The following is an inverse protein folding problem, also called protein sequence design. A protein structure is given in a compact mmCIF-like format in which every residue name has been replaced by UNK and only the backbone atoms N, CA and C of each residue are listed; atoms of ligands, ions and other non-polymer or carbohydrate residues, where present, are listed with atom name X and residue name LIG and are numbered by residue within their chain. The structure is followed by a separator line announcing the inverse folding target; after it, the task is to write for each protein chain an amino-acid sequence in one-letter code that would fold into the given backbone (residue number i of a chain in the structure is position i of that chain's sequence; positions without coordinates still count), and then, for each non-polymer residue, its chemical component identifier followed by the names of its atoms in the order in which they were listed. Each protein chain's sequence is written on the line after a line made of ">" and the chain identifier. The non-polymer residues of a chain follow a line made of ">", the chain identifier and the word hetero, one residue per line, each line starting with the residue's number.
data_IF_708190153215
#
_entry.id   IF_708190153215
#
_cell.length_a   1.000
_cell.length_b   1.000
_cell.length_c   1.000
_cell.angle_alpha   90.00
_cell.angle_beta   90.00
_cell.angle_gamma   90.00
#
_symmetry.space_group_name_H-M   'P 1'
#
loop_
_entity.id
_entity.type
_entity.pdbx_description
1 polymer ?
#
# COMPACT_ATOMS: atom_id res chain seq x y z
N UNK A 1 53.04 10.80 16.29
CA UNK A 1 52.32 11.60 15.05
C UNK A 1 50.97 12.62 15.68
N UNK A 2 51.14 13.80 15.79
CA UNK A 2 49.60 14.26 16.36
C UNK A 2 48.65 14.28 15.38
N UNK A 3 47.79 13.73 15.60
CA UNK A 3 46.37 13.52 14.92
C UNK A 3 46.06 14.81 14.18
N UNK A 4 45.66 15.59 13.38
CA UNK A 4 45.45 16.66 12.26
C UNK A 4 44.08 16.68 13.08
N UNK A 5 44.14 18.16 13.76
CA UNK A 5 42.93 18.56 13.69
C UNK A 5 41.98 19.08 12.61
N UNK A 6 40.48 18.66 12.68
CA UNK A 6 39.70 18.72 11.62
C UNK A 6 39.48 17.26 10.77
N UNK A 7 40.27 16.43 11.11
CA UNK A 7 39.83 14.99 10.36
C UNK A 7 38.82 14.45 10.62
N UNK A 8 37.69 14.03 9.62
CA UNK A 8 36.52 13.49 9.79
C UNK A 8 36.71 12.48 10.10
N UNK A 9 36.50 11.64 11.55
CA UNK A 9 36.28 9.95 11.49
C UNK A 9 34.98 9.60 11.30
N UNK A 10 35.14 8.07 11.38
CA UNK A 10 34.09 7.67 11.56
C UNK A 10 33.47 7.60 12.59
N UNK A 11 33.07 8.05 13.59
CA UNK A 11 32.20 8.56 14.53
C UNK A 11 31.50 9.62 14.34
N UNK A 12 32.19 10.56 13.26
CA UNK A 12 31.28 11.70 12.71
C UNK A 12 30.05 11.45 11.64
N UNK A 13 30.01 10.34 11.46
CA UNK A 13 29.35 9.44 9.89
C UNK A 13 28.60 8.98 10.89
N UNK A 14 27.26 9.62 11.27
CA UNK A 14 26.01 9.24 11.76
C UNK A 14 25.04 8.45 11.04
N UNK A 15 25.28 8.46 10.05
CA UNK A 15 24.53 7.47 8.52
C UNK A 15 25.40 6.64 7.58
N UNK A 16 25.10 5.03 7.65
CA UNK A 16 25.82 4.71 7.14
C UNK A 16 25.64 4.70 5.83
N UNK A 17 26.35 4.09 4.61
CA UNK A 17 25.92 4.09 3.16
C UNK A 17 24.48 2.80 3.31
N UNK A 18 24.97 2.16 4.04
CA UNK A 18 24.11 1.33 3.86
C UNK A 18 22.38 0.95 4.26
N UNK A 19 22.40 2.05 5.36
CA UNK A 19 21.17 2.29 5.32
C UNK A 19 20.41 3.36 4.52
N UNK A 20 21.15 4.50 3.88
CA UNK A 20 20.86 5.27 2.85
C UNK A 20 20.44 4.05 1.63
N UNK A 21 21.18 3.15 1.16
CA UNK A 21 21.12 1.72 0.17
C UNK A 21 19.74 1.70 0.00
N UNK A 22 19.68 1.06 1.51
CA UNK A 22 18.49 0.40 1.84
C UNK A 22 16.92 0.91 1.57
N UNK A 23 17.04 2.04 2.30
CA UNK A 23 15.63 3.05 2.21
C UNK A 23 15.76 3.36 0.77
N UNK A 24 16.68 4.00 0.06
CA UNK A 24 16.49 4.60 -1.45
C UNK A 24 15.89 4.00 -2.04
N UNK A 25 16.64 2.01 -1.99
CA UNK A 25 15.60 0.86 -2.83
C UNK A 25 14.53 0.54 -2.94
N UNK A 26 13.82 1.01 -1.39
CA UNK A 26 12.77 0.47 -0.72
C UNK A 26 11.55 1.54 -1.67
N UNK A 27 12.20 2.97 -1.36
CA UNK A 27 11.45 3.88 -1.96
C UNK A 27 11.01 3.98 -3.53
N UNK A 28 12.47 3.63 -3.85
CA UNK A 28 12.40 3.76 -5.57
C UNK A 28 11.22 2.64 -5.87
N UNK A 29 11.50 1.59 -5.29
CA UNK A 29 10.65 0.41 -5.86
C UNK A 29 9.05 0.87 -5.43
N UNK A 30 8.74 1.49 -4.14
CA UNK A 30 7.26 1.74 -3.53
C UNK A 30 6.83 3.02 -4.81
N UNK A 31 7.49 4.01 -4.72
CA UNK A 31 7.09 5.20 -5.50
C UNK A 31 6.65 4.84 -6.92
N UNK A 32 7.23 3.67 -7.71
CA UNK A 32 7.32 3.06 -9.34
C UNK A 32 5.88 2.29 -8.76
N UNK A 33 5.58 1.35 -7.97
CA UNK A 33 4.66 0.81 -7.95
C UNK A 33 3.48 1.82 -7.68
N UNK A 34 3.43 2.92 -6.80
CA UNK A 34 2.56 3.95 -6.43
C UNK A 34 2.07 4.72 -8.10
N UNK A 35 2.58 4.55 -8.43
CA UNK A 35 2.78 5.64 -9.78
C UNK A 35 1.76 4.76 -10.90
N UNK A 36 2.25 3.65 -10.66
CA UNK A 36 1.35 2.54 -12.15
C UNK A 36 -0.04 2.27 -11.15
N UNK A 37 0.00 1.84 -10.28
CA UNK A 37 -1.38 1.73 -9.24
C UNK A 37 -2.37 2.87 -9.29
N UNK A 38 -1.87 3.82 -9.13
CA UNK A 38 -2.38 5.18 -8.97
C UNK A 38 -3.86 5.45 -8.11
N UNK A 39 -3.81 4.12 -6.95
CA UNK A 39 -5.27 4.05 -6.09
C UNK A 39 -4.32 4.43 -5.15
N UNK A 40 -3.77 5.12 -4.61
CA UNK A 40 -3.27 5.05 -3.29
C UNK A 40 -2.61 6.54 -2.79
N UNK A 41 -3.38 7.41 -2.17
CA UNK A 41 -2.60 8.73 -1.13
C UNK A 41 -2.16 8.59 -0.32
N UNK A 42 -0.64 8.88 -0.70
CA UNK A 42 0.23 8.92 1.12
C UNK A 42 -0.01 10.15 2.01
N UNK A 43 -0.85 9.99 3.14
CA UNK A 43 -0.91 10.57 4.30
C UNK A 43 -0.31 10.66 5.42
N UNK A 44 0.52 11.49 5.77
CA UNK A 44 0.77 11.38 7.18
C UNK A 44 0.23 12.00 8.08
N UNK A 45 0.50 11.13 9.13
CA UNK A 45 -0.57 11.31 10.38
C UNK A 45 0.73 10.95 11.47
N UNK A 46 0.46 11.53 12.57
CA UNK A 46 1.67 11.40 13.65
C UNK A 46 0.83 10.08 14.30
N UNK A 47 2.39 9.96 15.26
CA UNK A 47 2.38 8.23 16.20
C UNK A 47 1.20 8.19 17.05
N UNK A 48 0.24 7.26 17.05
CA UNK A 48 -1.25 7.21 18.12
C UNK A 48 -2.49 8.01 17.58
N UNK A 49 -2.42 8.35 16.02
CA UNK A 49 -3.31 8.96 15.71
C UNK A 49 -4.64 8.02 15.41
N UNK A 50 -5.68 8.12 15.59
CA UNK A 50 -6.83 7.23 15.46
C UNK A 50 -7.21 8.10 13.76
N UNK A 51 -7.56 6.63 13.15
CA UNK A 51 -8.52 7.39 11.59
C UNK A 51 -10.30 7.15 12.08
N UNK A 52 -10.52 8.03 11.74
CA UNK A 52 -12.40 8.02 11.72
C UNK A 52 -13.11 8.12 10.64
N UNK A 53 -13.57 7.70 9.98
CA UNK A 53 -14.50 7.88 9.07
C UNK A 53 -16.16 8.36 9.77
N UNK A 54 -16.52 9.69 9.23
CA UNK A 54 -18.27 9.69 9.74
C UNK A 54 -18.81 9.50 7.93
N UNK A 55 -20.52 9.41 7.88
CA UNK A 55 -21.47 9.69 7.08
C UNK A 55 -22.09 10.67 7.28
N UNK A 56 -22.40 11.19 6.41
CA UNK A 56 -23.35 12.24 6.98
C UNK A 56 -24.53 12.06 5.58
N UNK A 57 -25.47 12.28 6.28
CA UNK A 57 -27.02 11.39 5.51
C UNK A 57 -28.03 13.04 5.60
N UNK A 58 -28.14 13.41 4.73
CA UNK A 58 -29.23 14.45 4.74
C UNK A 58 -30.56 14.18 3.67
N UNK A 59 -31.53 14.03 4.82
CA UNK A 59 -32.62 13.81 4.47
C UNK A 59 -33.61 15.42 3.74
N UNK A 60 -33.78 15.85 2.50
CA UNK A 60 -34.19 17.16 2.16
C UNK A 60 -35.84 17.18 2.48
N UNK A 61 -36.44 18.16 3.28
CA UNK A 61 -37.86 18.19 3.32
C UNK A 61 -38.19 19.00 1.83
N UNK A 62 -39.39 18.80 1.21
CA UNK A 62 -40.30 19.56 0.07
C UNK A 62 -39.74 21.29 0.34
N UNK A 63 -39.08 21.67 -0.75
CA UNK A 63 -38.59 23.08 -0.81
C UNK A 63 -39.64 23.72 -1.66
N UNK A 64 -40.84 23.27 -1.83
CA UNK A 64 -42.15 24.05 -2.85
C UNK A 64 -43.11 24.06 -1.81
N UNK A 65 -42.78 25.62 -0.66
CA UNK A 65 -43.57 25.92 0.13
C UNK A 65 -44.39 27.06 -0.52
N UNK A 66 -45.72 26.95 0.24
CA UNK A 66 -46.52 28.60 -0.47
C UNK A 66 -46.35 29.29 0.09
N UNK A 67 -46.37 30.84 -0.68
CA UNK A 67 -46.22 32.18 -0.20
C UNK A 67 -46.56 32.39 1.35
N UNK A 68 -45.72 32.71 2.19
CA UNK A 68 -46.20 32.66 3.66
C UNK A 68 -46.11 31.43 4.44
N UNK A 69 -45.50 30.54 4.18
CA UNK A 69 -45.30 28.93 4.78
C UNK A 69 -44.25 29.02 5.44
N UNK A 70 -44.36 28.08 6.94
CA UNK A 70 -43.16 28.06 7.33
C UNK A 70 -42.20 27.13 6.34
N UNK A 71 -41.14 26.91 5.95
CA UNK A 71 -39.97 25.90 5.49
C UNK A 71 -39.51 25.06 6.36
N UNK A 72 -40.19 24.13 6.18
CA UNK A 72 -39.64 22.53 6.93
C UNK A 72 -38.32 22.52 7.04
N UNK A 73 -37.41 22.33 8.09
CA UNK A 73 -36.46 21.94 8.57
C UNK A 73 -35.76 20.55 7.87
N UNK A 74 -35.04 20.45 7.02
CA UNK A 74 -34.21 19.12 6.42
C UNK A 74 -33.23 18.54 7.59
N UNK A 75 -33.07 17.39 7.70
CA UNK A 75 -32.38 16.42 8.71
C UNK A 75 -31.40 15.94 8.30
N UNK A 76 -30.31 16.58 8.90
CA UNK A 76 -28.91 15.62 8.54
C UNK A 76 -28.42 15.39 9.93
N UNK A 77 -27.75 13.94 9.48
CA UNK A 77 -27.70 12.68 10.36
C UNK A 77 -25.97 12.41 9.85
N UNK A 78 -25.17 12.98 11.11
CA UNK A 78 -23.57 12.23 11.08
C UNK A 78 -23.57 11.20 11.73
N UNK A 79 -23.17 9.87 10.69
CA UNK A 79 -22.99 8.64 11.65
C UNK A 79 -21.12 8.56 12.01
N UNK A 80 -20.66 7.96 12.74
CA UNK A 80 -19.30 7.51 12.85
C UNK A 80 -19.43 6.06 12.22
N UNK A 81 -18.78 5.54 10.89
CA UNK A 81 -19.07 4.76 10.34
C UNK A 81 -17.53 3.69 10.50
N UNK A 82 -16.41 4.10 10.73
CA UNK A 82 -15.76 3.19 11.14
C UNK A 82 -14.46 4.08 11.47
N UNK A 83 -13.28 3.34 12.31
CA UNK A 83 -12.41 3.60 13.13
C UNK A 83 -11.02 2.90 12.88
N UNK A 84 -9.94 3.19 12.63
CA UNK A 84 -8.81 2.30 12.18
C UNK A 84 -7.54 2.87 13.31
N UNK A 85 -6.57 2.09 13.37
CA UNK A 85 -5.55 2.82 14.18
C UNK A 85 -4.46 2.41 13.22
N UNK A 86 -3.58 3.19 13.13
CA UNK A 86 -2.18 3.08 12.53
C UNK A 86 -1.23 1.91 13.39
N UNK A 87 -1.43 0.59 12.98
CA UNK A 87 -0.67 -0.16 13.69
C UNK A 87 0.93 0.01 13.20
N UNK A 88 1.83 0.41 14.18
CA UNK A 88 3.52 0.11 14.01
C UNK A 88 4.18 -1.44 14.46
N UNK A 89 4.62 -1.74 13.29
CA UNK A 89 5.34 -2.78 13.08
C UNK A 89 7.23 -2.25 13.38
N UNK A 90 7.36 -3.67 13.69
CA UNK A 90 9.01 -3.42 14.24
C UNK A 90 9.56 -4.89 13.66
N UNK A 91 10.64 -4.78 12.83
CA UNK A 91 11.35 -5.87 12.36
C UNK A 91 12.84 -6.04 12.20
N UNK A 92 13.49 -6.58 12.79
CA UNK A 92 14.78 -6.95 13.03
C UNK A 92 15.80 -8.32 12.74
N UNK A 93 17.04 -7.97 12.01
CA UNK A 93 17.39 -8.93 11.85
C UNK A 93 18.84 -8.93 12.26
N UNK A 94 19.90 -9.77 13.01
CA UNK A 94 20.50 -10.08 12.92
C UNK A 94 22.07 -10.72 11.80
N UNK A 95 23.06 -10.75 12.06
CA UNK A 95 24.18 -10.99 11.40
C UNK A 95 24.96 -11.23 12.20
N UNK A 96 25.92 -12.79 12.59
CA UNK A 96 26.94 -13.14 13.36
C UNK A 96 28.14 -12.89 12.89
N UNK A 97 29.33 -12.61 13.63
CA UNK A 97 30.69 -12.55 12.91
C UNK A 97 31.48 -13.34 12.60
N UNK A 98 30.59 -14.98 13.11
CA UNK A 98 31.32 -16.25 12.50
C UNK A 98 30.73 -16.53 11.30
N UNK A 99 29.34 -15.43 10.94
CA UNK A 99 28.95 -15.90 9.28
C UNK A 99 29.39 -14.78 8.45
N UNK A 100 29.99 -13.99 8.97
CA UNK A 100 30.67 -12.95 8.30
C UNK A 100 32.03 -13.39 7.72
N UNK A 101 32.70 -14.32 9.16
CA UNK A 101 34.07 -14.69 8.77
C UNK A 101 34.22 -16.36 7.88
N UNK A 102 32.90 -16.52 7.75
CA UNK A 102 33.34 -17.85 7.39
C UNK A 102 32.47 -17.80 5.66
N UNK A 103 31.37 -17.07 5.34
CA UNK A 103 31.00 -16.33 4.25
C UNK A 103 31.19 -15.08 3.34
N UNK A 104 31.92 -14.25 4.02
CA UNK A 104 31.96 -12.97 3.49
C UNK A 104 31.04 -11.93 3.33
N UNK A 105 31.08 -10.88 3.86
CA UNK A 105 30.62 -9.72 4.19
C UNK A 105 29.30 -9.60 3.14
N UNK A 106 29.91 -9.67 1.77
CA UNK A 106 29.02 -9.88 0.94
C UNK A 106 27.46 -10.82 0.69
N UNK A 107 27.69 -12.12 1.09
CA UNK A 107 26.85 -12.85 1.45
C UNK A 107 26.17 -13.10 2.51
N UNK A 108 26.61 -12.24 3.70
CA UNK A 108 26.49 -12.84 5.04
C UNK A 108 25.89 -11.26 5.31
N UNK A 109 25.89 -10.19 5.15
CA UNK A 109 25.28 -9.00 5.19
C UNK A 109 24.09 -8.40 3.76
N UNK A 110 24.95 -8.68 2.55
CA UNK A 110 24.19 -8.03 1.68
C UNK A 110 23.38 -9.06 1.17
N UNK A 111 23.28 -9.98 0.65
CA UNK A 111 22.25 -10.52 0.31
C UNK A 111 21.11 -11.23 1.58
N UNK A 112 21.39 -10.43 2.79
CA UNK A 112 20.23 -10.89 3.84
C UNK A 112 19.67 -9.09 3.73
N UNK A 113 20.20 -8.58 3.34
CA UNK A 113 19.62 -7.49 3.34
C UNK A 113 19.18 -7.23 1.62
N UNK A 114 18.92 -7.50 1.03
CA UNK A 114 18.44 -7.67 -0.37
C UNK A 114 16.84 -8.95 0.26
N UNK A 115 17.48 -10.19 0.67
CA UNK A 115 16.14 -10.80 1.05
C UNK A 115 14.78 -10.40 1.90
N UNK A 116 15.57 -9.10 2.79
CA UNK A 116 15.02 -8.31 4.55
C UNK A 116 14.56 -7.29 3.27
N UNK A 117 14.92 -6.71 2.29
CA UNK A 117 14.18 -5.51 2.16
C UNK A 117 12.64 -6.30 1.08
N UNK A 118 13.13 -7.51 0.44
CA UNK A 118 11.76 -7.95 -0.33
C UNK A 118 10.90 -8.32 0.41
N UNK A 119 11.05 -8.74 1.78
CA UNK A 119 9.73 -9.57 2.50
C UNK A 119 9.45 -8.07 3.16
N UNK A 120 9.97 -7.11 3.12
CA UNK A 120 9.25 -5.90 4.37
C UNK A 120 8.07 -5.50 2.79
N UNK A 121 9.24 -5.31 1.36
CA UNK A 121 7.51 -5.21 0.84
C UNK A 121 6.99 -5.86 0.39
N UNK A 122 6.81 -7.20 0.33
CA UNK A 122 5.86 -8.44 0.20
C UNK A 122 4.82 -8.35 1.58
N UNK A 123 5.36 -7.83 2.50
CA UNK A 123 4.10 -7.32 3.89
C UNK A 123 3.40 -5.83 3.22
N UNK A 124 3.60 -5.32 2.85
CA UNK A 124 3.23 -4.08 2.02
C UNK A 124 2.11 -4.57 1.15
N UNK A 125 2.44 -5.36 0.17
CA UNK A 125 1.76 -5.92 -0.77
C UNK A 125 0.75 -6.49 -0.24
N UNK A 126 1.11 -8.14 1.02
CA UNK A 126 0.01 -8.53 0.75
C UNK A 126 -1.05 -7.81 2.26
N UNK A 127 -0.65 -6.97 3.02
CA UNK A 127 -1.60 -5.66 3.22
C UNK A 127 -2.74 -5.34 2.18
N UNK A 128 -2.31 -4.65 1.40
CA UNK A 128 -2.68 -4.11 0.12
C UNK A 128 -3.77 -5.35 -0.24
N UNK A 129 -3.82 -6.39 -0.85
CA UNK A 129 -4.24 -7.31 -1.75
C UNK A 129 -5.49 -7.77 -0.76
N UNK A 130 -4.90 -8.01 0.91
CA UNK A 130 -5.82 -8.43 1.66
C UNK A 130 -6.89 -7.26 2.16
N UNK A 131 -6.67 -6.04 1.88
CA UNK A 131 -7.36 -5.02 2.06
C UNK A 131 -8.48 -4.90 1.06
N UNK A 132 -7.99 -5.11 -0.64
CA UNK A 132 -8.78 -5.20 -1.67
C UNK A 132 -10.01 -6.43 -1.42
N UNK A 133 -9.48 -7.50 -1.20
CA UNK A 133 -10.48 -8.44 -0.64
C UNK A 133 -11.61 -8.10 0.44
N UNK A 134 -11.47 -6.75 1.08
CA UNK A 134 -12.40 -6.83 1.49
C UNK A 134 -13.93 -5.72 1.12
N UNK A 135 -13.48 -6.24 -0.22
CA UNK A 135 -14.68 -5.04 -1.24
C UNK A 135 -16.25 -5.46 -0.92
N UNK A 136 -17.20 -4.86 -1.19
CA UNK A 136 -18.36 -4.93 -0.63
C UNK A 136 -19.05 -4.91 -1.99
N UNK A 137 -18.68 -4.69 -2.93
CA UNK A 137 -19.54 -4.91 -4.24
C UNK A 137 -19.31 -6.20 -4.95
N UNK A 138 -20.25 -6.93 -4.76
CA UNK A 138 -19.73 -8.57 -4.66
C UNK A 138 -20.72 -8.75 -6.02
N UNK A 139 -20.48 -10.13 -6.84
CA UNK A 139 -21.30 -10.62 -7.93
C UNK A 139 -20.43 -12.27 -8.02
N UNK A 140 -20.97 -12.88 -9.33
CA UNK A 140 -20.65 -14.15 -9.55
C UNK A 140 -21.16 -14.00 -11.21
N UNK A 141 -19.93 -14.50 -11.78
CA UNK A 141 -20.05 -14.29 -13.29
C UNK A 141 -19.14 -15.77 -13.91
N UNK A 142 -19.69 -16.41 -14.91
CA UNK A 142 -19.71 -17.78 -15.57
C UNK A 142 -18.08 -17.60 -16.37
N UNK A 143 -17.63 -16.84 -16.66
CA UNK A 143 -16.49 -15.97 -17.84
C UNK A 143 -15.42 -14.41 -16.71
N UNK A 144 -14.40 -15.28 -17.59
CA UNK A 144 -13.28 -14.47 -17.09
C UNK A 144 -13.46 -12.64 -17.36
N UNK A 145 -14.14 -12.58 -18.87
CA UNK A 145 -13.93 -11.64 -19.77
C UNK A 145 -16.13 -10.84 -18.48
N UNK A 146 -16.62 -11.76 -18.50
CA UNK A 146 -18.19 -11.19 -18.00
C UNK A 146 -17.16 -10.27 -16.58
N UNK A 147 -16.95 -11.24 -15.72
CA UNK A 147 -16.16 -10.91 -14.42
C UNK A 147 -15.81 -9.50 -14.39
N UNK A 148 -14.81 -9.70 -15.13
CA UNK A 148 -13.76 -7.94 -15.52
C UNK A 148 -14.85 -6.86 -15.90
N UNK A 149 -16.18 -7.08 -16.79
CA UNK A 149 -17.09 -6.18 -17.28
C UNK A 149 -17.65 -5.63 -16.12
N UNK A 150 -18.44 -6.72 -15.11
CA UNK A 150 -19.01 -6.59 -13.96
C UNK A 150 -18.55 -5.66 -13.03
N UNK A 151 -17.12 -5.93 -12.63
CA UNK A 151 -16.72 -5.56 -11.86
C UNK A 151 -16.69 -4.28 -11.69
N UNK A 152 -16.29 -3.87 -12.90
CA UNK A 152 -16.26 -2.11 -13.56
C UNK A 152 -17.35 -1.51 -13.70
N UNK A 153 -18.30 -2.36 -14.37
CA UNK A 153 -19.77 -1.86 -13.86
C UNK A 153 -20.29 -1.60 -12.53
N UNK A 154 -19.95 -2.40 -11.62
CA UNK A 154 -20.56 -2.35 -10.47
C UNK A 154 -20.01 -1.19 -9.78
N UNK A 155 -18.63 -0.74 -10.01
CA UNK A 155 -18.16 0.61 -9.64
C UNK A 155 -18.65 1.52 -10.10
N UNK A 156 -18.72 1.81 -10.94
CA UNK A 156 -19.27 2.68 -12.17
C UNK A 156 -20.69 3.27 -12.05
N UNK A 157 -21.26 2.53 -11.60
CA UNK A 157 -22.88 2.26 -11.19
C UNK A 157 -23.03 2.77 -9.76
N UNK A 158 -22.03 2.17 -8.54
CA UNK A 158 -22.00 2.89 -7.53
C UNK A 158 -21.89 4.71 -7.38
N UNK A 159 -21.09 4.63 -8.02
CA UNK A 159 -20.53 6.07 -8.14
C UNK A 159 -21.54 7.11 -9.12
N UNK A 160 -21.95 6.53 -10.02
CA UNK A 160 -22.63 7.45 -10.57
C UNK A 160 -23.97 7.69 -9.74
N UNK A 161 -24.81 6.84 -8.79
CA UNK A 161 -25.67 7.02 -8.06
C UNK A 161 -25.49 7.69 -6.72
N UNK A 162 -24.34 7.88 -6.38
CA UNK A 162 -23.45 8.79 -5.61
C UNK A 162 -23.28 10.30 -6.28
N UNK A 163 -23.36 10.23 -7.65
CA UNK A 163 -23.12 11.71 -8.31
C UNK A 163 -22.14 12.02 -8.57
N UNK A 164 -20.54 11.09 -8.44
CA UNK A 164 -19.30 11.16 -8.22
C UNK A 164 -19.03 10.49 -9.52
N UNK A 165 -17.68 11.40 -9.89
CA UNK A 165 -16.77 11.04 -11.13
C UNK A 165 -15.78 10.28 -10.88
N UNK A 166 -16.41 8.57 -11.46
CA UNK A 166 -15.01 8.25 -11.35
C UNK A 166 -13.53 7.86 -12.84
N UNK A 167 -12.62 8.63 -12.37
CA UNK A 167 -11.72 8.74 -13.78
C UNK A 167 -11.26 7.31 -14.63
N UNK A 168 -10.99 6.87 -14.15
CA UNK A 168 -9.84 5.55 -14.29
C UNK A 168 -10.34 4.51 -13.35
N UNK A 169 -10.60 3.19 -13.35
CA UNK A 169 -10.94 2.23 -12.90
C UNK A 169 -9.44 0.88 -13.11
N UNK A 170 -9.12 0.87 -11.90
CA UNK A 170 -7.89 -0.32 -12.26
C UNK A 170 -7.78 -1.58 -11.58
N UNK A 171 -7.37 -2.58 -12.35
CA UNK A 171 -8.55 -4.09 -12.01
C UNK A 171 -7.00 -4.81 -11.23
N UNK A 172 -7.72 -5.65 -10.72
CA UNK A 172 -6.70 -6.77 -10.32
C UNK A 172 -7.47 -8.38 -10.40
N UNK A 173 -6.95 -9.75 -11.44
CA UNK A 173 -6.96 -10.77 -11.78
C UNK A 173 -5.72 -11.83 -11.57
N UNK A 174 -6.21 -13.51 -10.93
CA UNK A 174 -5.78 -14.34 -11.32
C UNK A 174 -4.88 -14.04 -12.23
N UNK A 175 -3.00 -14.23 -12.30
CA UNK A 175 -2.71 -14.51 -13.33
C UNK A 175 -2.62 -15.44 -14.38
N UNK A 176 -3.49 -16.65 -13.93
CA UNK A 176 -3.80 -18.04 -13.93
C UNK A 176 -5.59 -17.72 -14.95
N UNK A 177 -5.80 -17.06 -14.44
CA UNK A 177 -7.65 -16.78 -15.15
C UNK A 177 -7.14 -16.07 -16.86
N UNK A 178 -6.30 -14.76 -16.23
CA UNK A 178 -5.77 -13.81 -17.68
C UNK A 178 -5.57 -14.71 -18.57
N UNK A 179 -4.28 -15.74 -18.09
CA UNK A 179 -3.64 -16.61 -19.13
C UNK A 179 -4.53 -17.64 -19.92
N UNK A 180 -5.46 -18.55 -19.34
CA UNK A 180 -6.27 -18.93 -19.76
C UNK A 180 -7.68 -18.38 -20.52
N UNK A 181 -7.65 -17.05 -20.49
CA UNK A 181 -8.17 -15.97 -21.36
C UNK A 181 -7.68 -15.83 -22.86
N UNK A 182 -6.28 -15.51 -22.14
CA UNK A 182 -5.81 -14.84 -23.41
C UNK A 182 -4.93 -15.70 -24.27
N UNK A 183 -4.88 -16.94 -23.72
CA UNK A 183 -4.77 -18.19 -24.50
C UNK A 183 -3.10 -17.80 -25.45
N UNK A 184 -3.40 -17.95 -26.68
CA UNK A 184 -2.28 -17.81 -27.64
C UNK A 184 -2.31 -16.02 -28.20
N UNK A 185 -3.06 -15.18 -27.34
CA UNK A 185 -3.09 -14.03 -27.98
C UNK A 185 -1.66 -12.96 -27.56
N UNK A 186 -1.40 -12.32 -28.43
CA UNK A 186 -0.35 -11.42 -28.55
C UNK A 186 -0.65 -10.22 -27.58
N UNK A 187 -0.20 -10.22 -26.17
CA UNK A 187 -0.62 -9.59 -25.75
C UNK A 187 0.80 -8.80 -24.97
N UNK A 188 1.27 -7.65 -24.59
CA UNK A 188 2.26 -6.79 -23.90
C UNK A 188 2.24 -7.35 -23.09
N UNK A 189 2.61 -8.00 -22.05
CA UNK A 189 2.76 -8.26 -20.55
C UNK A 189 3.85 -6.90 -19.55
N UNK A 190 3.37 -6.08 -19.17
CA UNK A 190 4.50 -5.61 -18.22
C UNK A 190 4.65 -5.87 -17.62
N UNK A 191 6.49 -5.78 -16.81
CA UNK A 191 6.67 -6.06 -15.56
C UNK A 191 7.56 -4.86 -14.34
N UNK A 192 6.93 -4.64 -13.27
CA UNK A 192 7.39 -3.81 -12.47
C UNK A 192 6.72 -4.16 -11.11
N UNK A 193 8.53 -4.09 -9.89
CA UNK A 193 7.59 -4.59 -8.56
C UNK A 193 7.37 -6.02 -8.63
N UNK A 194 7.87 -6.70 -9.64
CA UNK A 194 7.59 -7.95 -9.44
C UNK A 194 6.02 -8.34 -9.45
N UNK A 195 5.36 -7.38 -10.36
CA UNK A 195 4.18 -7.57 -10.85
C UNK A 195 3.84 -7.38 -12.00
N UNK A 196 3.37 -8.21 -12.60
CA UNK A 196 2.64 -7.86 -14.05
C UNK A 196 1.43 -7.65 -14.41
N UNK A 197 1.14 -6.82 -15.36
CA UNK A 197 0.49 -5.98 -15.48
C UNK A 197 0.09 -5.78 -17.25
N UNK A 198 -1.17 -5.02 -17.70
CA UNK A 198 -1.77 -4.78 -19.05
C UNK A 198 -2.01 -3.62 -18.70
N UNK A 199 -1.74 -2.32 -19.73
CA UNK A 199 -2.64 -1.22 -19.98
C UNK A 199 -3.37 -1.20 -20.70
N UNK A 200 -4.36 -0.42 -20.46
CA UNK A 200 -5.40 -0.33 -21.18
C UNK A 200 -6.43 -1.27 -21.79
N UNK A 201 -6.84 -2.60 -21.15
CA UNK A 201 -7.34 -3.69 -21.75
C UNK A 201 -8.60 -3.77 -20.80
N UNK A 202 -9.88 -3.45 -21.75
CA UNK A 202 -11.06 -3.76 -21.47
C UNK A 202 -11.90 -3.00 -20.89
N UNK A 203 -11.12 -1.58 -20.72
CA UNK A 203 -11.13 -0.58 -20.44
C UNK A 203 -10.85 -0.06 -19.13
N UNK A 204 -10.25 -0.83 -18.39
CA UNK A 204 -9.44 -0.43 -17.04
C UNK A 204 -8.09 0.02 -17.49
N UNK A 205 -7.50 1.10 -16.57
CA UNK A 205 -6.45 2.05 -17.08
C UNK A 205 -5.15 0.99 -16.97
N UNK A 206 -5.27 0.20 -15.86
CA UNK A 206 -4.43 -0.75 -15.56
C UNK A 206 -5.09 -2.48 -14.89
N UNK A 207 -4.62 -3.66 -15.89
CA UNK A 207 -5.01 -4.37 -15.38
C UNK A 207 -3.37 -5.31 -14.62
N UNK A 208 -3.78 -6.03 -13.41
CA UNK A 208 -2.58 -6.33 -13.02
C UNK A 208 -3.13 -8.09 -12.66
N UNK A 209 -1.75 -8.94 -12.99
CA UNK A 209 -1.46 -9.95 -13.03
C UNK A 209 -1.12 -10.34 -11.60
N UNK A 210 -1.83 -11.02 -10.76
CA UNK A 210 -1.53 -11.40 -9.50
C UNK A 210 -1.47 -13.01 -9.21
N UNK A 211 -0.48 -13.42 -8.24
CA UNK A 211 -0.34 -14.70 -7.89
C UNK A 211 -1.51 -15.22 -6.62
N UNK A 212 -1.89 -16.20 -7.11
CA UNK A 212 -2.92 -17.00 -6.16
C UNK A 212 -2.67 -16.76 -4.54
N UNK A 213 -1.64 -16.26 -3.80
CA UNK A 213 -1.83 -15.87 -2.48
C UNK A 213 -2.48 -14.55 -2.28
N UNK A 214 -1.90 -13.62 -3.33
CA UNK A 214 -2.53 -12.40 -3.14
C UNK A 214 -3.96 -12.29 -3.39
N UNK A 215 -4.45 -12.57 -5.34
CA UNK A 215 -5.69 -12.90 -5.64
C UNK A 215 -5.99 -14.22 -5.84
N UNK A 216 -7.11 -14.80 -5.25
CA UNK A 216 -7.55 -15.94 -5.76
C UNK A 216 -7.37 -16.69 -7.05
N UNK A 217 -7.66 -17.96 -7.71
CA UNK A 217 -8.41 -18.12 -8.98
C UNK A 217 -9.45 -18.01 -8.68
N UNK A 218 -10.19 -17.39 -10.11
CA UNK A 218 -12.01 -16.98 -10.04
C UNK A 218 -12.10 -15.78 -9.74
N UNK A 219 -11.39 -14.68 -9.10
CA UNK A 219 -11.35 -13.53 -8.70
C UNK A 219 -11.02 -12.68 -9.31
N UNK A 220 -11.78 -11.48 -9.31
CA UNK A 220 -11.27 -10.19 -10.22
C UNK A 220 -11.69 -9.08 -9.22
N UNK A 221 -11.15 -8.08 -8.97
CA UNK A 221 -11.17 -6.98 -8.29
C UNK A 221 -10.59 -5.95 -9.08
N UNK A 222 -12.16 -5.24 -9.06
CA UNK A 222 -12.22 -3.38 -9.68
C UNK A 222 -12.22 -2.53 -8.48
N UNK A 223 -11.08 -1.36 -8.80
CA UNK A 223 -10.89 -0.51 -7.42
C UNK A 223 -10.76 1.10 -8.86
N UNK A 224 -11.80 2.16 -8.16
CA UNK A 224 -11.11 3.28 -8.71
C UNK A 224 -10.15 3.86 -8.23
N UNK A 225 -9.63 4.42 -9.01
CA UNK A 225 -7.88 5.47 -8.99
C UNK A 225 -8.82 6.48 -8.11
N UNK A 226 -7.88 6.70 -6.94
CA UNK A 226 -7.86 7.56 -5.62
C UNK A 226 -9.08 7.12 -4.70
N UNK A 227 -9.90 6.10 -4.76
CA UNK A 227 -10.48 5.65 -3.64
C UNK A 227 -9.96 5.17 -2.45
N UNK A 228 -8.23 4.66 -2.16
CA UNK A 228 -7.40 4.37 -1.61
C UNK A 228 -6.59 5.13 -0.99
N UNK A 229 -6.56 5.34 0.19
CA UNK A 229 -5.70 6.23 1.03
C UNK A 229 -4.69 5.31 1.81
N UNK A 230 -3.34 5.40 1.56
CA UNK A 230 -2.46 5.07 2.29
C UNK A 230 -2.02 6.35 3.90
N UNK A 231 -2.55 5.89 4.90
CA UNK A 231 -2.04 6.42 5.87
C UNK A 231 -0.65 6.11 6.56
N UNK A 232 0.51 7.12 6.96
CA UNK A 232 1.27 6.25 7.28
C UNK A 232 1.93 7.36 8.39
N UNK A 233 2.96 6.65 9.29
CA UNK A 233 3.44 7.30 10.48
C UNK A 233 5.26 7.19 9.90
N UNK A 234 6.03 8.41 9.89
CA UNK A 234 6.81 9.07 9.82
C UNK A 234 7.53 8.35 10.84
N UNK A 235 8.75 7.09 10.23
CA UNK A 235 9.99 7.20 11.17
C UNK A 235 10.62 7.91 12.00
N UNK A 236 10.79 9.27 11.20
CA UNK A 236 11.68 9.80 11.54
C UNK A 236 11.19 11.08 12.49
N UNK A 237 9.71 10.82 12.99
CA UNK A 237 9.38 11.91 13.88
C UNK A 237 9.67 11.90 15.73
N UNK A 238 9.78 13.05 15.26
CA UNK A 238 10.18 13.49 17.13
C UNK A 238 10.07 13.08 18.41
N UNK A 239 8.53 12.01 18.52
CA UNK A 239 8.40 11.33 19.39
C UNK A 239 9.07 9.81 19.50
N UNK A 240 9.77 9.55 18.00
CA UNK A 240 10.12 8.75 18.32
C UNK A 240 11.81 9.11 18.56
N UNK A 241 12.62 9.87 18.36
CA UNK A 241 13.93 10.34 18.60
C UNK A 241 13.63 11.07 19.93
N UNK A 242 12.64 11.13 20.96
CA UNK A 242 13.12 11.87 22.54
C UNK A 242 13.19 10.32 22.68
N UNK A 243 12.84 8.96 22.26
CA UNK A 243 13.24 7.61 22.94
C UNK A 243 14.40 7.09 22.62
N UNK A 244 15.73 8.18 21.97
CA UNK A 244 16.92 8.03 21.51
C UNK A 244 16.71 6.48 20.44
N UNK A 245 15.69 6.35 19.56
CA UNK A 245 15.42 6.14 18.32
C UNK A 245 15.41 6.92 17.28
N UNK A 246 16.41 6.69 16.58
CA UNK A 246 17.02 7.63 15.33
C UNK A 246 16.96 6.21 14.06
N UNK A 247 16.08 6.55 13.19
CA UNK A 247 16.08 5.71 11.59
C UNK A 247 15.84 6.56 10.79
N UNK A 248 17.21 6.30 9.50
CA UNK A 248 17.14 6.62 8.73
C UNK A 248 16.11 6.84 7.23
N UNK A 249 15.65 7.49 7.23
CA UNK A 249 14.38 7.39 6.26
C UNK A 249 14.54 8.43 4.53
N UNK A 250 14.14 8.22 3.72
CA UNK A 250 14.28 8.74 2.22
C UNK A 250 12.96 9.10 1.44
N UNK A 251 12.96 10.33 0.47
CA UNK A 251 11.87 10.24 -0.26
C UNK A 251 10.61 10.95 0.38
N UNK A 252 9.65 11.12 -0.58
CA UNK A 252 8.60 12.06 -0.34
C UNK A 252 7.52 11.45 0.81
N UNK A 253 7.70 10.27 0.38
CA UNK A 253 6.63 8.90 1.82
C UNK A 253 7.84 8.13 2.48
N UNK A 254 8.11 8.77 3.70
CA UNK A 254 8.69 8.13 4.60
C UNK A 254 8.03 7.03 5.26
N UNK A 255 7.34 6.13 4.44
CA UNK A 255 7.40 4.30 4.98
C UNK A 255 8.03 4.02 5.92
N UNK A 256 8.89 3.76 6.05
CA UNK A 256 9.98 3.01 6.32
C UNK A 256 11.32 3.68 6.65
N UNK A 257 11.80 3.06 8.14
CA UNK A 257 12.57 4.08 8.70
C UNK A 257 13.55 2.65 9.14
N UNK A 258 15.20 2.79 8.45
CA UNK A 258 15.63 1.61 8.54
C UNK A 258 17.31 2.37 9.56
N UNK A 259 17.45 1.45 10.31
CA UNK A 259 18.76 1.53 11.38
C UNK A 259 19.25 0.08 11.23
N UNK A 260 21.19 0.51 11.49
CA UNK A 260 21.77 -0.87 11.29
C UNK A 260 22.74 -0.54 12.48
N UNK A 261 23.05 -1.14 13.44
CA UNK A 261 24.29 -1.07 14.21
C UNK A 261 24.51 -2.41 14.88
N UNK A 262 26.19 -2.10 15.66
CA UNK A 262 26.46 -3.10 15.97
C UNK A 262 26.29 -3.32 17.84
N UNK A 263 26.14 -4.84 17.68
CA UNK A 263 26.15 -5.22 19.10
C UNK A 263 27.17 -6.17 19.55
N UNK A 264 28.03 -5.52 20.47
CA UNK A 264 28.92 -5.54 20.89
C UNK A 264 28.82 -7.40 22.15
N UNK A 265 27.76 -7.29 22.52
CA UNK A 265 27.91 -8.58 23.72
C UNK A 265 26.99 -9.29 23.17
N UNK A 266 26.77 -9.58 21.68
CA UNK A 266 26.32 -11.00 21.25
C UNK A 266 27.39 -10.93 20.09
N UNK A 267 28.23 -9.90 19.64
CA UNK A 267 29.68 -10.19 18.67
C UNK A 267 28.25 -10.34 17.26
N UNK A 268 27.28 -9.54 17.26
CA UNK A 268 26.24 -9.43 15.89
C UNK A 268 26.22 -7.99 15.54
N UNK A 269 26.16 -7.94 14.50
CA UNK A 269 25.18 -6.68 13.17
C UNK A 269 23.86 -6.89 13.71
N UNK A 270 23.26 -6.19 13.82
CA UNK A 270 21.73 -6.08 14.17
C UNK A 270 21.38 -4.95 13.01
N UNK A 271 19.97 -4.94 12.32
CA UNK A 271 19.32 -4.19 11.32
C UNK A 271 17.79 -3.94 11.89
N UNK A 272 17.37 -3.06 11.95
CA UNK A 272 16.11 -2.41 12.45
C UNK A 272 15.23 -1.95 11.37
N UNK A 273 14.22 -1.91 10.96
CA UNK A 273 13.44 -1.70 10.47
C UNK A 273 12.06 -1.36 10.89
N UNK A 274 11.38 -0.05 11.02
CA UNK A 274 10.37 0.52 11.17
C UNK A 274 9.31 0.81 10.41
N UNK A 275 7.83 -0.06 10.37
CA UNK A 275 6.91 0.64 9.17
C UNK A 275 5.62 0.91 10.36
N UNK A 276 5.10 2.41 10.50
CA UNK A 276 3.69 2.72 10.68
C UNK A 276 2.46 2.65 9.34
N UNK A 277 1.93 1.66 8.87
CA UNK A 277 0.64 1.65 7.60
C UNK A 277 -0.59 1.63 8.66
N UNK A 278 -1.60 1.88 7.87
CA UNK A 278 -3.32 1.94 7.31
C UNK A 278 -3.65 2.46 6.07
N UNK A 279 -4.34 1.13 5.44
CA UNK A 279 -5.00 1.26 4.52
C UNK A 279 -6.27 1.89 4.71
N UNK A 280 -7.13 2.49 3.90
CA UNK A 280 -8.37 3.10 4.09
C UNK A 280 -8.88 2.88 2.82
N UNK A 281 -10.16 3.33 2.22
CA UNK A 281 -10.94 3.44 1.20
C UNK A 281 -11.94 4.38 1.87
N UNK A 282 -11.78 5.69 0.95
CA UNK A 282 -13.07 6.66 0.94
C UNK A 282 -14.13 6.39 1.11
N UNK A 283 -14.36 5.25 0.39
CA UNK A 283 -15.76 4.78 -0.03
C UNK A 283 -15.46 3.07 -0.15
N UNK A 284 -15.22 2.09 0.62
CA UNK A 284 -15.43 0.50 1.26
C UNK A 284 -16.17 0.16 -0.16
N UNK A 285 -17.49 0.70 -0.05
CA UNK A 285 -18.85 0.08 -1.24
C UNK A 285 -18.33 0.61 -2.44
N UNK A 286 -16.97 0.94 -3.15
CA UNK A 286 -16.69 1.26 -4.17
C UNK A 286 -15.76 0.06 -4.76
N UNK A 287 -15.45 -0.60 -4.35
CA UNK A 287 -14.55 -1.75 -4.31
C UNK A 287 -15.36 -3.28 -4.97
N UNK A 288 -15.30 -3.33 -6.13
CA UNK A 288 -16.15 -4.65 -6.67
C UNK A 288 -14.77 -5.83 -6.60
N UNK A 289 -15.52 -6.60 -5.91
CA UNK A 289 -14.80 -8.31 -5.69
C UNK A 289 -15.79 -9.00 -6.51
N UNK A 290 -15.52 -9.11 -7.73
CA UNK A 290 -16.43 -10.84 -8.41
C UNK A 290 -15.43 -11.75 -8.55
N UNK A 291 -16.59 -12.91 -8.55
CA UNK A 291 -15.55 -14.26 -8.73
C UNK A 291 -16.37 -14.75 -9.95
N UNK A 292 -15.50 -15.94 -10.28
CA UNK A 292 -15.95 -16.32 -11.82
C UNK A 292 -16.22 -18.09 -11.27
N UNK A 293 -17.24 -18.09 -11.70
CA UNK A 293 -18.52 -19.78 -11.06
C UNK A 293 -17.90 -20.30 -12.27
N UNK A 294 -16.81 -20.97 -12.70
CA UNK A 294 -16.49 -22.10 -13.89
C UNK A 294 -16.89 -23.50 -13.47
N UNK A 295 -18.42 -23.84 -13.58
CA UNK A 295 -18.98 -24.96 -13.50
C UNK A 295 -18.42 -26.00 -14.54
#
# INVERSE_FOLDING_TARGET
>A
MAVKDNLTKMANIDVTVREIDFVTRFTNNWDALRQIMGIMRPIRKAPGTQLTASTATVTLQPGNVAEGDEIPYSLATVTEAAKADITIEKYAKAVSIESVAKYGAAVAVQKTDDAFLNELQNVVLTRFYTFLNTGTLTDTEDTFQMALAMAKAKVLNKFQTMRKTVTNVVGFCNIMDAYKYLGAANITVQTQFGLNYIKDFMGYSTLFLCSAPDIAEGTVIAVPVENIDLYYVDPSDSDFAQLGLNYTVQGETNLIGFHAEGNYSHAVGESYALMGMALWAEYLDGIAVVTIDSD
#
